data_IF_647903854801
#
_entry.id   IF_647903854801
#
_cell.length_a   1.000
_cell.length_b   1.000
_cell.length_c   1.000
_cell.angle_alpha   90.00
_cell.angle_beta   90.00
_cell.angle_gamma   90.00
#
_symmetry.space_group_name_H-M   'P 1'
#
loop_
_entity.id
_entity.type
_entity.pdbx_description
1 polymer ?
#
# COMPACT_ATOMS: atom_id res chain seq x y z
N UNK A 1 22.15 -6.98 -2.10
CA UNK A 1 20.99 -8.39 -2.24
C UNK A 1 21.11 -8.93 -3.79
N UNK A 2 21.03 -9.22 -4.34
CA UNK A 2 19.99 -9.64 -5.75
C UNK A 2 18.67 -10.18 -5.60
N UNK A 3 17.95 -8.88 -6.49
CA UNK A 3 16.49 -9.07 -6.42
C UNK A 3 15.87 -10.36 -7.17
N UNK A 4 16.83 -11.43 -7.68
CA UNK A 4 16.50 -12.83 -8.20
C UNK A 4 16.09 -13.50 -7.28
N UNK A 5 16.26 -13.36 -6.01
CA UNK A 5 16.31 -13.97 -4.79
C UNK A 5 14.25 -14.31 -4.97
N UNK A 6 14.11 -12.75 -4.65
CA UNK A 6 12.34 -12.13 -4.11
C UNK A 6 11.84 -12.95 -5.31
N UNK A 7 11.75 -13.52 -6.59
CA UNK A 7 10.66 -13.89 -7.51
C UNK A 7 10.92 -15.73 -6.98
N UNK A 8 11.28 -16.30 -5.59
CA UNK A 8 11.42 -17.29 -5.55
C UNK A 8 10.89 -18.02 -4.69
N UNK A 9 10.44 -16.69 -3.76
CA UNK A 9 9.64 -16.67 -2.50
C UNK A 9 8.21 -17.23 -2.96
N UNK A 10 7.57 -18.20 -2.48
CA UNK A 10 6.04 -18.42 -2.34
C UNK A 10 5.08 -17.47 -2.26
N UNK A 11 4.87 -16.37 -1.89
CA UNK A 11 3.99 -15.54 -2.64
C UNK A 11 4.55 -14.88 -3.46
N UNK A 12 5.80 -14.83 -4.27
CA UNK A 12 5.58 -14.37 -5.67
C UNK A 12 5.09 -15.02 -6.64
N UNK A 13 5.02 -16.87 -6.41
CA UNK A 13 4.90 -17.55 -7.57
C UNK A 13 3.36 -17.68 -6.95
N UNK A 14 2.51 -17.52 -5.91
CA UNK A 14 1.42 -17.33 -5.65
C UNK A 14 0.55 -16.02 -6.43
N UNK A 15 1.23 -15.16 -6.17
CA UNK A 15 1.09 -13.90 -6.87
C UNK A 15 0.64 -14.16 -8.93
N UNK A 16 2.26 -14.89 -9.32
CA UNK A 16 2.08 -14.88 -10.29
C UNK A 16 1.25 -16.13 -11.19
N UNK A 17 0.91 -16.90 -10.25
CA UNK A 17 -0.08 -18.19 -10.44
C UNK A 17 -1.45 -17.50 -10.98
N UNK A 18 -2.12 -16.67 -9.91
CA UNK A 18 -3.05 -15.87 -9.82
C UNK A 18 -3.01 -15.01 -10.86
N UNK A 19 -2.21 -13.91 -10.99
CA UNK A 19 -2.19 -13.20 -12.61
C UNK A 19 -2.33 -14.24 -13.62
N UNK A 20 -1.63 -15.11 -13.97
CA UNK A 20 -1.58 -15.98 -15.10
C UNK A 20 -3.08 -16.65 -15.24
N UNK A 21 -4.16 -16.70 -13.98
CA UNK A 21 -5.62 -16.98 -14.67
C UNK A 21 -5.92 -15.84 -14.92
N UNK A 22 -5.90 -15.08 -14.56
CA UNK A 22 -6.51 -13.38 -15.65
C UNK A 22 -6.04 -13.49 -17.08
N UNK A 23 -4.58 -13.29 -17.27
CA UNK A 23 -3.76 -13.13 -18.25
C UNK A 23 -2.76 -14.38 -18.46
N UNK A 24 -1.87 -15.36 -19.06
CA UNK A 24 -0.91 -15.89 -18.55
C UNK A 24 -0.03 -15.10 -19.25
N UNK A 25 0.26 -13.74 -20.14
CA UNK A 25 1.17 -12.98 -20.37
C UNK A 25 1.01 -12.07 -19.42
N UNK A 26 0.77 -12.39 -18.20
CA UNK A 26 1.03 -10.92 -17.11
C UNK A 26 2.42 -11.18 -16.47
N UNK A 27 2.94 -10.10 -15.83
CA UNK A 27 4.23 -10.75 -14.68
C UNK A 27 4.33 -9.65 -13.67
N UNK A 28 5.31 -9.98 -13.32
CA UNK A 28 5.55 -8.94 -11.96
C UNK A 28 7.25 -8.42 -12.21
N UNK A 29 7.43 -7.47 -11.24
CA UNK A 29 8.65 -6.75 -11.13
C UNK A 29 8.81 -6.19 -10.13
N UNK A 30 10.02 -6.65 -9.21
CA UNK A 30 10.59 -6.43 -8.16
C UNK A 30 11.24 -5.34 -7.45
N UNK A 31 11.43 -4.29 -7.40
CA UNK A 31 12.53 -3.10 -7.57
C UNK A 31 12.57 -2.29 -6.22
N UNK A 32 13.91 -1.98 -5.73
CA UNK A 32 14.50 -1.39 -4.82
C UNK A 32 15.55 -0.08 -4.95
N UNK A 33 14.47 0.46 -5.21
CA UNK A 33 14.87 2.76 -6.14
C UNK A 33 15.85 2.77 -5.26
N UNK A 34 15.78 2.82 -4.01
CA UNK A 34 17.15 3.51 -3.49
C UNK A 34 18.74 2.54 -3.29
N UNK A 35 18.26 1.68 -3.97
CA UNK A 35 19.52 0.73 -3.95
C UNK A 35 19.97 0.37 -5.69
N UNK A 36 18.90 0.47 -6.79
CA UNK A 36 19.03 0.45 -8.11
C UNK A 36 19.81 1.67 -8.39
N UNK A 37 19.43 3.07 -7.68
CA UNK A 37 19.99 4.64 -8.01
C UNK A 37 20.25 5.10 -7.14
N UNK A 38 21.19 4.32 -6.11
CA UNK A 38 22.59 4.99 -5.44
C UNK A 38 21.79 5.77 -4.34
N UNK A 39 20.62 5.52 -3.80
CA UNK A 39 20.51 6.54 -2.79
C UNK A 39 19.90 8.12 -3.11
N UNK A 40 20.45 8.36 -4.08
CA UNK A 40 20.42 9.80 -5.11
C UNK A 40 18.85 10.12 -4.71
N UNK A 41 18.52 11.45 -5.31
CA UNK A 41 17.34 11.87 -4.99
C UNK A 41 16.59 11.50 -6.46
N UNK A 42 15.76 10.59 -6.32
CA UNK A 42 15.05 10.25 -7.56
C UNK A 42 14.48 11.12 -8.78
N UNK A 43 14.00 12.45 -8.11
CA UNK A 43 13.20 13.45 -8.94
C UNK A 43 14.67 13.58 -9.89
N UNK A 44 15.41 13.79 -9.51
CA UNK A 44 17.09 13.77 -10.19
C UNK A 44 17.59 12.67 -11.58
N UNK A 45 16.40 11.69 -11.31
CA UNK A 45 17.34 10.34 -12.11
C UNK A 45 16.26 10.18 -13.20
N UNK A 46 16.35 10.21 -14.24
CA UNK A 46 15.48 10.42 -15.69
C UNK A 46 14.81 9.21 -15.94
N UNK A 47 15.49 8.01 -15.55
CA UNK A 47 15.15 6.49 -15.68
C UNK A 47 14.19 6.21 -14.64
N UNK A 48 14.69 6.45 -12.97
CA UNK A 48 13.77 6.82 -12.06
C UNK A 48 12.02 7.45 -12.26
N UNK A 49 12.42 8.70 -13.11
CA UNK A 49 11.49 9.43 -13.38
C UNK A 49 10.14 9.26 -14.29
N UNK A 50 10.71 8.49 -15.39
CA UNK A 50 10.08 7.66 -16.20
C UNK A 50 9.04 6.65 -15.46
N UNK A 51 9.40 5.59 -14.64
CA UNK A 51 8.57 5.01 -14.15
C UNK A 51 7.93 5.91 -13.07
N UNK A 52 8.11 6.33 -12.42
CA UNK A 52 6.99 7.75 -11.66
C UNK A 52 6.11 7.77 -12.35
N UNK A 53 6.19 8.43 -13.81
CA UNK A 53 5.51 8.97 -14.55
C UNK A 53 4.03 7.70 -14.86
N UNK A 54 5.07 6.42 -14.99
CA UNK A 54 3.89 5.33 -15.58
C UNK A 54 2.98 5.21 -14.10
N UNK A 55 3.43 5.15 -12.87
CA UNK A 55 3.24 5.62 -11.55
C UNK A 55 1.64 6.03 -11.82
N UNK A 56 2.01 7.33 -11.97
CA UNK A 56 0.91 8.14 -12.22
C UNK A 56 -0.14 7.91 -12.91
N UNK A 57 0.19 7.06 -14.52
CA UNK A 57 -0.58 6.83 -15.13
C UNK A 57 -1.54 5.76 -14.86
N UNK A 58 -0.83 4.70 -13.79
CA UNK A 58 -2.03 3.46 -13.34
C UNK A 58 -2.82 4.52 -11.85
N UNK A 59 -2.67 5.83 -11.46
CA UNK A 59 -3.29 6.42 -10.46
C UNK A 59 -4.66 6.98 -11.12
N UNK A 60 -4.31 7.86 -12.82
CA UNK A 60 -5.05 8.44 -13.47
C UNK A 60 -6.84 7.27 -13.59
N UNK A 61 -5.97 6.39 -13.96
CA UNK A 61 -6.68 5.34 -15.12
C UNK A 61 -7.32 4.59 -13.26
N UNK A 62 -7.13 4.11 -12.51
CA UNK A 62 -7.50 4.05 -11.40
C UNK A 62 -8.51 4.82 -10.48
N UNK A 63 -8.33 6.08 -10.47
CA UNK A 63 -9.03 7.12 -9.68
C UNK A 63 -10.09 7.72 -10.66
N UNK A 64 -10.13 7.72 -11.97
CA UNK A 64 -10.31 8.41 -13.07
C UNK A 64 -10.39 9.84 -13.19
N UNK A 65 -8.66 10.31 -12.26
CA UNK A 65 -8.64 11.75 -11.67
C UNK A 65 -7.33 12.26 -12.37
N UNK A 66 -6.74 12.95 -12.71
CA UNK A 66 -5.17 13.81 -13.10
C UNK A 66 -4.78 14.70 -11.81
N UNK A 67 -5.27 14.37 -10.76
CA UNK A 67 -4.52 15.10 -9.58
C UNK A 67 -3.38 14.66 -8.69
N UNK A 68 -3.00 13.34 -8.88
CA UNK A 68 -2.41 12.58 -7.92
C UNK A 68 -0.91 12.71 -8.31
N UNK A 69 0.18 13.66 -9.30
CA UNK A 69 1.11 13.82 -9.32
C UNK A 69 2.17 14.20 -8.43
N UNK A 70 1.89 14.98 -7.61
CA UNK A 70 2.76 15.29 -6.57
C UNK A 70 2.96 14.21 -5.46
N UNK A 71 1.63 13.57 -5.27
CA UNK A 71 1.24 12.28 -4.15
C UNK A 71 2.08 11.10 -4.43
N UNK A 72 2.07 11.13 -5.46
CA UNK A 72 2.81 9.22 -6.37
C UNK A 72 4.23 9.98 -6.25
N UNK A 73 5.01 11.27 -6.97
CA UNK A 73 6.65 11.42 -6.79
C UNK A 73 6.71 11.59 -5.43
N UNK A 74 6.27 11.68 -3.82
CA UNK A 74 6.56 11.61 -2.71
C UNK A 74 6.33 10.24 -2.44
N UNK A 75 5.35 9.07 -2.75
CA UNK A 75 5.47 8.12 -2.37
C UNK A 75 5.75 7.21 -3.16
N UNK A 76 6.82 7.46 -4.32
CA UNK A 76 7.59 6.78 -5.06
C UNK A 76 8.81 7.07 -4.64
N UNK A 77 9.51 8.06 -4.44
CA UNK A 77 10.79 8.58 -3.98
C UNK A 77 11.07 8.24 -3.02
N UNK A 78 10.23 8.05 -1.89
CA UNK A 78 10.61 7.60 -0.35
C UNK A 78 10.49 6.30 -0.36
N UNK A 79 10.09 5.20 -0.94
CA UNK A 79 9.91 3.87 -1.01
C UNK A 79 11.50 3.29 -0.98
N UNK A 80 10.98 2.18 -0.09
CA UNK A 80 12.14 1.16 -0.11
C UNK A 80 12.26 -0.10 -1.05
N UNK A 81 10.84 0.23 -1.56
CA UNK A 81 10.41 -1.37 -2.38
C UNK A 81 9.44 -0.86 -3.41
N UNK A 82 9.25 -1.45 -4.74
CA UNK A 82 8.33 -0.94 -5.69
C UNK A 82 8.22 -2.36 -6.34
N UNK A 83 6.44 -3.12 -6.26
CA UNK A 83 6.61 -4.34 -6.98
C UNK A 83 5.45 -3.93 -8.10
N UNK A 84 5.71 -4.06 -9.37
CA UNK A 84 5.01 -3.64 -11.03
C UNK A 84 4.26 -4.70 -10.58
N UNK A 85 3.02 -4.47 -11.40
CA UNK A 85 2.65 -5.46 -12.32
C UNK A 85 2.24 -5.25 -13.34
N UNK A 86 2.85 -6.06 -14.16
CA UNK A 86 3.00 -6.02 -15.81
C UNK A 86 2.12 -6.90 -16.80
N UNK A 87 1.84 -6.03 -17.69
CA UNK A 87 0.97 -6.39 -18.80
C UNK A 87 1.71 -7.03 -19.90
N UNK A 88 1.26 -8.07 -20.88
CA UNK A 88 2.41 -8.35 -22.23
C UNK A 88 3.32 -7.39 -22.67
N UNK A 89 2.87 -6.46 -22.85
CA UNK A 89 3.62 -5.34 -23.85
C UNK A 89 4.89 -4.62 -22.62
N UNK A 90 4.89 -5.60 -21.58
CA UNK A 90 5.83 -4.63 -20.31
C UNK A 90 5.21 -3.44 -19.42
N UNK A 91 4.00 -2.98 -19.72
CA UNK A 91 3.73 -1.48 -19.29
C UNK A 91 3.24 -2.05 -17.90
N UNK A 92 2.99 -0.68 -16.58
CA UNK A 92 2.92 -1.07 -15.69
C UNK A 92 1.62 -0.49 -15.71
N UNK A 93 0.68 -2.28 -15.19
CA UNK A 93 -0.97 -1.57 -14.98
C UNK A 93 -1.46 -2.02 -13.42
N UNK A 94 -0.86 -1.85 -13.04
CA UNK A 94 -0.67 -1.89 -11.26
C UNK A 94 0.78 -1.86 -10.53
N UNK A 95 0.79 -1.11 -9.00
CA UNK A 95 1.85 -1.21 -8.64
C UNK A 95 1.82 -0.92 -6.92
N UNK A 96 2.60 -0.95 -6.44
CA UNK A 96 2.71 -0.98 -4.77
C UNK A 96 4.43 0.00 -4.28
N UNK A 97 3.95 0.99 -3.53
CA UNK A 97 5.24 1.04 -3.10
C UNK A 97 5.22 0.87 -1.45
N UNK A 98 6.68 0.32 -0.42
CA UNK A 98 6.74 0.54 0.87
C UNK A 98 8.27 1.22 1.15
N UNK A 99 8.08 1.48 2.41
CA UNK A 99 8.27 2.06 2.95
C UNK A 99 9.13 1.65 3.97
N UNK A 100 10.49 1.15 4.71
CA UNK A 100 10.90 0.38 5.82
C UNK A 100 11.35 1.67 6.35
N UNK A 101 10.92 1.47 8.07
CA UNK A 101 11.50 2.21 9.22
C UNK A 101 12.04 1.86 10.25
N UNK A 102 12.86 1.92 10.88
CA UNK A 102 12.94 1.99 12.52
C UNK A 102 12.75 2.47 13.19
N UNK A 103 11.62 2.81 13.96
CA UNK A 103 10.61 3.50 15.27
C UNK A 103 10.68 2.92 16.52
N UNK A 104 11.53 3.91 17.22
CA UNK A 104 12.17 2.96 18.79
C UNK A 104 12.72 1.62 18.68
N UNK A 105 12.28 0.40 19.10
CA UNK A 105 12.65 -1.01 19.22
C UNK A 105 11.94 -1.67 17.84
N UNK A 106 10.98 -1.28 17.33
CA UNK A 106 10.06 -1.81 16.21
C UNK A 106 10.57 -1.68 14.59
N UNK A 107 10.94 -2.51 13.81
CA UNK A 107 10.62 -2.79 12.73
C UNK A 107 9.51 -2.54 11.85
N UNK A 108 9.10 -1.61 11.06
CA UNK A 108 8.04 -0.76 10.56
C UNK A 108 7.82 -1.54 8.81
N UNK A 109 7.00 -1.61 8.44
CA UNK A 109 6.75 -1.64 6.93
C UNK A 109 5.52 -0.55 6.65
N UNK A 110 5.72 0.26 6.28
CA UNK A 110 4.72 1.05 5.57
C UNK A 110 4.39 0.57 4.76
N UNK A 111 3.09 0.17 4.11
CA UNK A 111 2.31 0.08 2.86
C UNK A 111 1.59 1.13 2.85
N UNK A 112 2.36 2.05 1.90
CA UNK A 112 2.31 3.70 1.42
C UNK A 112 0.90 3.69 0.82
N UNK A 113 1.19 2.73 -0.72
CA UNK A 113 0.42 3.13 -2.27
C UNK A 113 0.29 1.45 -2.42
N UNK A 114 -0.86 0.97 -3.20
CA UNK A 114 -1.01 0.05 -3.91
C UNK A 114 -2.15 0.40 -4.77
N UNK A 115 -1.93 0.39 -6.41
CA UNK A 115 -3.13 1.01 -7.13
C UNK A 115 -2.89 0.08 -8.39
N UNK A 116 -4.44 0.05 -8.88
CA UNK A 116 -4.14 -1.03 -10.33
C UNK A 116 -4.89 -0.34 -10.80
N UNK A 117 -4.60 -0.64 -12.35
CA UNK A 117 -5.52 0.02 -13.60
C UNK A 117 -6.93 -0.75 -13.56
N UNK A 118 -8.07 -0.05 -13.93
CA UNK A 118 -9.63 -0.72 -14.02
C UNK A 118 -9.22 -2.18 -14.66
N UNK A 119 -8.41 -2.45 -15.67
CA UNK A 119 -8.76 -3.81 -16.13
C UNK A 119 -8.08 -5.04 -15.31
N UNK A 120 -7.58 -4.68 -13.95
CA UNK A 120 -7.17 -5.63 -13.19
C UNK A 120 -7.82 -5.52 -11.76
N UNK A 121 -8.75 -4.21 -11.37
CA UNK A 121 -9.48 -4.15 -10.56
C UNK A 121 -10.45 -4.60 -10.53
N UNK A 122 -10.67 -5.59 -8.97
CA UNK A 122 -11.64 -6.57 -8.56
C UNK A 122 -11.28 -8.13 -9.65
N UNK A 123 -10.19 -8.45 -9.44
CA UNK A 123 -9.49 -9.41 -10.07
C UNK A 123 -9.29 -10.20 -8.83
N UNK A 124 -9.20 -9.56 -7.40
CA UNK A 124 -9.15 -10.34 -6.40
C UNK A 124 -7.41 -10.46 -6.11
N UNK A 125 -6.69 -10.00 -6.88
CA UNK A 125 -5.09 -9.83 -6.81
C UNK A 125 -4.49 -9.42 -5.71
N UNK A 126 -5.39 -8.32 -5.00
CA UNK A 126 -4.79 -7.30 -3.79
C UNK A 126 -4.18 -7.86 -2.46
N UNK A 127 -4.80 -9.15 -2.07
CA UNK A 127 -4.28 -9.59 -1.32
C UNK A 127 -2.65 -10.84 -0.98
N UNK A 128 -2.66 -11.04 -2.61
CA UNK A 128 -1.61 -11.58 -2.77
C UNK A 128 0.00 -10.61 -3.27
N UNK A 129 -0.55 -9.68 -3.70
CA UNK A 129 0.15 -8.10 -3.59
C UNK A 129 0.85 -8.14 -1.85
N UNK A 130 -0.46 -8.06 -1.01
CA UNK A 130 -0.14 -7.55 0.20
C UNK A 130 1.17 -8.75 0.80
N UNK A 131 0.38 -9.86 1.03
CA UNK A 131 1.18 -11.18 1.32
C UNK A 131 2.69 -11.33 0.90
N UNK A 132 2.68 -10.84 -0.96
CA UNK A 132 4.08 -10.69 -1.07
C UNK A 132 5.00 -9.28 -0.40
N UNK A 133 4.56 -8.16 0.08
CA UNK A 133 4.90 -6.93 0.77
C UNK A 133 5.55 -7.52 1.46
N UNK A 134 4.81 -8.08 2.69
CA UNK A 134 4.98 -8.50 3.93
C UNK A 134 6.30 -9.57 3.97
N UNK A 135 6.22 -10.87 3.11
CA UNK A 135 7.06 -11.83 3.12
C UNK A 135 8.41 -10.88 2.34
N UNK A 136 8.56 -9.81 1.68
CA UNK A 136 10.09 -8.77 1.44
C UNK A 136 10.32 -8.36 2.46
N UNK A 137 9.99 -7.95 3.11
CA UNK A 137 10.29 -7.13 4.60
C UNK A 137 9.28 -7.62 5.52
N UNK A 138 9.56 -8.69 5.81
CA UNK A 138 9.46 -8.93 7.30
C UNK A 138 9.29 -8.02 8.54
N UNK A 139 7.99 -7.82 9.26
CA UNK A 139 8.72 -6.57 10.29
C UNK A 139 7.90 -7.06 11.40
N UNK A 140 7.67 -5.91 12.71
CA UNK A 140 6.58 -5.97 13.89
C UNK A 140 5.98 -5.38 13.68
N UNK A 141 5.61 -4.32 12.77
CA UNK A 141 5.04 -3.43 13.03
C UNK A 141 4.47 -3.78 10.97
N UNK A 142 3.25 -3.48 10.55
CA UNK A 142 2.76 -2.88 9.11
C UNK A 142 1.96 -1.90 9.67
N UNK A 143 1.98 -1.06 8.73
CA UNK A 143 0.97 0.58 8.73
C UNK A 143 0.70 0.33 7.35
N UNK A 144 -0.71 0.84 7.58
CA UNK A 144 -1.18 1.22 5.58
C UNK A 144 -2.29 2.23 5.84
N UNK A 145 -2.91 2.98 4.88
CA UNK A 145 -3.91 3.75 4.92
C UNK A 145 -5.07 3.58 4.15
N UNK A 146 -6.44 3.59 4.42
CA UNK A 146 -7.41 3.29 3.53
C UNK A 146 -8.73 4.37 3.92
N UNK A 147 -9.23 4.33 2.65
CA UNK A 147 -10.54 4.85 2.70
C UNK A 147 -11.75 3.58 2.62
N UNK A 148 -11.17 2.68 2.25
CA UNK A 148 -12.55 1.45 1.44
C UNK A 148 -12.02 0.38 2.34
N UNK A 149 -13.08 -0.15 2.50
CA UNK A 149 -13.51 -1.30 3.80
C UNK A 149 -12.64 -2.48 3.62
N UNK A 150 -13.03 -3.29 1.94
CA UNK A 150 -12.29 -4.21 1.53
C UNK A 150 -10.76 -4.19 2.17
N UNK A 151 -10.26 -2.98 1.87
CA UNK A 151 -8.58 -3.02 2.08
C UNK A 151 -8.23 -3.30 3.60
N UNK A 152 -9.39 -2.58 4.01
CA UNK A 152 -9.29 -3.04 5.71
C UNK A 152 -9.43 -4.58 6.40
N UNK A 153 -10.64 -5.28 5.35
CA UNK A 153 -10.27 -6.42 5.61
C UNK A 153 -9.54 -7.16 5.37
N UNK A 154 -8.91 -7.00 4.29
CA UNK A 154 -7.52 -7.62 3.03
C UNK A 154 -6.79 -7.38 4.39
N UNK A 155 -6.54 -6.04 5.05
CA UNK A 155 -4.76 -5.87 6.26
C UNK A 155 -5.28 -7.03 7.05
N UNK A 156 -6.83 -6.88 7.92
CA UNK A 156 -7.09 -8.06 9.28
C UNK A 156 -6.61 -9.00 8.49
N UNK A 157 -7.06 -9.28 7.42
CA UNK A 157 -6.54 -10.87 6.92
C UNK A 157 -5.19 -11.16 6.96
N UNK A 158 -4.50 -10.30 6.30
CA UNK A 158 -2.79 -10.06 6.78
C UNK A 158 -2.32 -10.62 7.87
N UNK A 159 -2.28 -9.26 8.80
CA UNK A 159 -2.44 -9.58 10.37
C UNK A 159 -2.56 -10.84 10.79
N UNK A 160 -4.00 -11.50 10.75
CA UNK A 160 -4.17 -12.56 11.32
C UNK A 160 -3.73 -13.71 10.94
N UNK A 161 -3.11 -14.26 9.58
CA UNK A 161 -1.96 -14.68 8.88
C UNK A 161 -0.96 -14.92 9.74
N UNK A 162 -0.22 -13.78 9.92
CA UNK A 162 1.23 -13.31 10.58
C UNK A 162 1.12 -13.52 12.03
N UNK A 163 0.02 -13.77 12.67
CA UNK A 163 0.01 -13.94 14.46
C UNK A 163 -0.20 -12.47 14.61
N UNK A 164 -0.21 -10.94 14.08
CA UNK A 164 -0.77 -9.86 14.55
C UNK A 164 -2.19 -9.48 14.71
N UNK A 165 -2.12 -8.68 15.72
CA UNK A 165 -3.69 -7.98 16.12
C UNK A 165 -3.38 -6.74 15.05
N UNK A 166 -4.76 -5.91 14.96
CA UNK A 166 -5.02 -4.90 14.01
C UNK A 166 -5.34 -4.18 14.84
N UNK A 167 -5.45 -2.76 14.89
CA UNK A 167 -5.76 -1.64 15.19
C UNK A 167 -6.38 -0.22 13.94
N UNK A 168 -7.03 0.19 13.92
CA UNK A 168 -8.24 0.63 15.23
C UNK A 168 -9.05 -0.74 15.05
N UNK A 169 -9.79 -0.86 15.96
CA UNK A 169 -10.99 -1.79 15.94
C UNK A 169 -12.08 -1.13 16.38
N UNK A 170 -13.41 -1.36 15.61
CA UNK A 170 -14.01 -0.58 16.44
C UNK A 170 -14.45 -0.40 18.29
N UNK A 171 -13.83 -1.03 19.11
CA UNK A 171 -13.55 -0.85 20.45
C UNK A 171 -12.57 -0.40 20.85
N UNK A 172 -10.94 -0.37 20.16
CA UNK A 172 -10.26 -0.19 20.25
C UNK A 172 -8.33 0.44 19.41
N UNK A 173 -8.24 1.41 19.79
CA UNK A 173 -6.73 1.96 19.22
C UNK A 173 -5.87 1.26 20.12
N UNK A 174 -4.82 0.93 19.22
CA UNK A 174 -3.73 0.33 19.85
C UNK A 174 -2.79 1.35 20.67
N UNK A 175 -2.26 1.61 21.66
CA UNK A 175 -1.99 2.79 22.78
C UNK A 175 -0.41 3.24 22.05
N UNK A 176 0.09 2.58 21.94
CA UNK A 176 1.14 3.53 20.82
C UNK A 176 1.29 4.01 19.83
N UNK A 177 -0.26 3.77 19.07
CA UNK A 177 -0.69 4.44 17.56
C UNK A 177 0.29 5.83 17.27
N UNK A 178 -0.49 6.83 18.52
CA UNK A 178 0.05 8.14 18.52
C UNK A 178 1.51 8.04 17.75
N UNK A 179 2.39 7.86 18.42
CA UNK A 179 3.97 7.96 19.01
C UNK A 179 4.00 7.05 17.87
N UNK A 180 4.26 5.63 17.09
CA UNK A 180 4.52 5.27 15.62
C UNK A 180 4.43 5.95 14.90
N UNK A 181 2.64 6.61 14.58
CA UNK A 181 2.21 7.22 13.55
C UNK A 181 3.21 8.51 13.62
N UNK A 182 3.13 9.51 14.43
CA UNK A 182 4.22 10.58 14.40
C UNK A 182 5.51 10.61 14.15
N UNK A 183 6.18 9.47 14.60
CA UNK A 183 7.53 9.40 14.14
C UNK A 183 7.61 9.12 12.52
N UNK A 184 6.78 8.76 12.01
CA UNK A 184 6.44 8.66 10.07
C UNK A 184 5.67 9.52 9.70
N UNK A 185 5.27 10.53 10.70
CA UNK A 185 5.05 12.14 9.85
C UNK A 185 3.56 11.78 9.29
N UNK A 186 2.66 10.80 10.27
CA UNK A 186 1.26 10.48 10.07
C UNK A 186 0.81 11.09 11.34
N UNK A 187 -0.10 12.62 11.28
CA UNK A 187 -0.80 12.80 12.65
C UNK A 187 -2.12 12.51 12.20
N UNK A 188 -2.31 11.64 13.12
CA UNK A 188 -3.98 10.81 13.66
C UNK A 188 -4.15 11.21 14.85
N UNK A 189 -5.80 11.23 14.60
CA UNK A 189 -6.70 11.58 15.36
C UNK A 189 -7.19 10.21 16.26
N UNK A 190 -7.77 10.70 17.35
CA UNK A 190 -8.16 9.08 18.71
C UNK A 190 -8.85 8.16 18.21
N UNK A 191 -9.29 8.40 16.58
CA UNK A 191 -9.92 7.36 16.05
C UNK A 191 -9.24 6.36 15.14
N UNK A 192 -7.71 7.22 15.02
CA UNK A 192 -6.46 6.44 14.06
C UNK A 192 -6.73 7.02 12.56
N UNK A 193 -7.06 7.80 12.57
CA UNK A 193 -7.75 8.46 10.96
C UNK A 193 -6.85 9.88 11.20
N UNK A 194 -6.55 10.17 9.53
CA UNK A 194 -5.81 11.72 9.68
C UNK A 194 -7.03 12.52 8.92
N UNK A 195 -6.84 13.50 8.72
CA UNK A 195 -8.28 14.40 8.84
C UNK A 195 -7.82 15.19 7.60
N UNK A 196 -9.04 15.22 6.29
CA UNK A 196 -7.97 16.00 5.07
C UNK A 196 -7.18 15.28 4.50
N UNK A 197 -6.60 14.29 4.45
CA UNK A 197 -5.73 13.88 4.01
C UNK A 197 -5.27 13.97 2.27
N UNK A 198 -6.90 13.85 1.91
CA UNK A 198 -6.63 13.29 0.39
C UNK A 198 -7.81 14.56 -0.09
N UNK A 199 -7.28 16.00 0.46
CA UNK A 199 -8.07 17.30 0.26
C UNK A 199 -9.67 17.43 -0.35
N UNK A 200 -10.55 16.48 0.33
CA UNK A 200 -12.17 16.52 -0.58
C UNK A 200 -12.86 15.79 -1.21
N UNK A 201 -11.64 14.70 -1.68
CA UNK A 201 -12.05 13.67 -2.75
C UNK A 201 -12.04 11.94 -1.89
N UNK A 202 -12.55 11.19 -2.40
CA UNK A 202 -12.46 10.20 -2.26
C UNK A 202 -11.73 9.22 -3.70
N UNK A 203 -10.72 8.24 -3.11
CA UNK A 203 -9.67 7.78 -4.16
C UNK A 203 -10.34 7.17 -5.29
N UNK A 204 -11.56 6.00 -4.84
CA UNK A 204 -12.56 5.38 -5.71
C UNK A 204 -13.93 5.17 -5.09
N UNK A 205 -14.96 4.95 -6.12
CA UNK A 205 -15.67 4.20 -5.14
C UNK A 205 -15.65 3.82 -4.76
N UNK A 206 -15.84 3.79 -2.81
CA UNK A 206 -15.87 2.91 -2.47
C UNK A 206 -17.20 1.63 -1.98
N UNK A 207 -17.11 0.74 -1.73
CA UNK A 207 -18.50 -0.12 -1.73
C UNK A 207 -18.97 0.39 -0.32
N UNK A 208 -20.11 0.12 0.96
CA UNK A 208 -20.50 0.51 2.06
C UNK A 208 -19.74 -0.38 2.70
N UNK A 209 -19.16 -0.25 4.01
CA UNK A 209 -19.09 -1.35 4.88
C UNK A 209 -19.97 -2.01 5.39
N UNK A 210 -19.53 -3.58 5.50
CA UNK A 210 -19.87 -4.46 6.30
C UNK A 210 -20.49 -4.04 8.09
N UNK A 211 -21.73 -4.35 8.05
CA UNK A 211 -22.15 -4.22 9.34
C UNK A 211 -21.73 -3.98 10.79
N UNK A 212 -20.70 -4.63 10.60
CA UNK A 212 -19.63 -4.60 11.59
C UNK A 212 -18.28 -4.03 11.75
N UNK A 213 -18.32 -3.11 10.43
CA UNK A 213 -17.56 -1.82 10.09
C UNK A 213 -17.90 -0.76 10.48
N UNK A 214 -19.72 -0.55 10.03
CA UNK A 214 -20.25 0.64 10.15
C UNK A 214 -19.50 1.27 11.22
N UNK A 215 -19.42 0.90 12.20
CA UNK A 215 -19.22 2.33 13.77
C UNK A 215 -18.25 2.48 13.43
N UNK A 216 -16.95 1.96 13.00
CA UNK A 216 -15.56 1.94 12.39
C UNK A 216 -15.40 3.76 11.52
N UNK A 217 -16.22 3.04 10.29
CA UNK A 217 -16.32 3.97 9.42
C UNK A 217 -16.82 5.56 9.82
N UNK A 218 -17.98 5.63 10.43
CA UNK A 218 -18.56 6.71 10.79
C UNK A 218 -17.87 7.56 11.76
N UNK A 219 -16.16 6.92 12.01
CA UNK A 219 -15.49 7.74 13.08
C UNK A 219 -14.46 8.66 11.47
N UNK A 220 -14.92 8.49 10.32
CA UNK A 220 -14.36 9.31 9.41
C UNK A 220 -15.14 9.94 8.12
N UNK A 221 -14.77 11.25 8.04
CA UNK A 221 -15.57 11.23 6.81
C UNK A 221 -14.56 11.64 5.51
N UNK A 222 -15.57 10.79 4.70
CA UNK A 222 -14.74 10.54 3.54
C UNK A 222 -14.52 11.92 2.09
N UNK A 223 -15.99 12.54 2.69
CA UNK A 223 -16.19 13.23 1.82
C UNK A 223 -14.89 15.13 1.76
N UNK A 224 -14.61 14.75 3.40
CA UNK A 224 -13.63 15.59 3.49
C UNK A 224 -12.16 15.09 3.47
N UNK A 225 -12.01 13.53 2.69
CA UNK A 225 -10.84 13.30 2.48
C UNK A 225 -10.12 12.45 3.96
N UNK A 226 -10.56 12.40 4.64
CA UNK A 226 -9.96 11.54 6.10
C UNK A 226 -9.85 10.02 5.34
N UNK A 227 -8.82 9.40 5.94
CA UNK A 227 -8.11 8.10 5.69
C UNK A 227 -7.97 7.50 7.20
N UNK A 228 -7.97 6.11 7.18
CA UNK A 228 -8.26 5.59 8.47
C UNK A 228 -6.80 5.05 8.57
N UNK A 229 -5.97 4.98 9.28
CA UNK A 229 -4.88 4.70 9.52
C UNK A 229 -4.51 3.18 10.12
N UNK A 230 -4.55 2.20 9.84
CA UNK A 230 -4.22 0.50 10.14
C UNK A 230 -2.83 0.05 10.79
N UNK A 231 -3.11 0.03 11.62
CA UNK A 231 -1.46 -0.60 12.00
C UNK A 231 -2.35 -2.25 12.78
N UNK A 232 -0.96 -2.62 12.40
CA UNK A 232 -0.70 -4.64 12.41
C UNK A 232 0.16 -4.67 13.39
N UNK A 233 0.38 -5.13 14.32
CA UNK A 233 1.70 -5.54 15.40
C UNK A 233 1.25 -6.36 16.31
N UNK A 234 2.24 -6.75 16.79
CA UNK A 234 2.40 -8.31 17.86
C UNK A 234 2.45 -8.07 19.33
N UNK A 235 2.26 -8.79 20.27
CA UNK A 235 1.93 -8.29 21.84
C UNK A 235 3.43 -8.39 22.30
#
# INVERSE_FOLDING_TARGET
>A
MDPTHYYSLPEAKLLLDHLHKINPKYGIEIVFPKKKWGGIDLTQNDEAMSIINRHHEVFKDSSGNDFGLKFIIGASTSADLWVHILDENKNIIGFTTNECHQVSSNSVNYFRVTLFKQIIQKSGIYPFVQELRYAIFPSDLIISRTQHPVVYNTFKKLCSNHGMLISPTVNNVYPKAFEITKELGLDINSHSAIIGAIRGEVLAKTPAPSEDLIPLWNQIDLKNGDVLVMIGYKE
#
